data_IF_460439834663
#
_entry.id   IF_460439834663
#
_cell.length_a   1.000
_cell.length_b   1.000
_cell.length_c   1.000
_cell.angle_alpha   90.00
_cell.angle_beta   90.00
_cell.angle_gamma   90.00
#
_symmetry.space_group_name_H-M   'P 1'
#
loop_
_entity.id
_entity.type
_entity.pdbx_description
1 polymer ?
#
# COMPACT_ATOMS: atom_id res chain seq x y z
N UNK A 1 -16.77 7.21 -2.62
CA UNK A 1 -15.94 6.83 -3.18
C UNK A 1 -14.76 6.99 -2.72
N UNK A 2 -13.82 5.89 -3.61
CA UNK A 2 -12.41 5.87 -3.22
C UNK A 2 -11.62 6.50 -4.02
N UNK A 3 -10.51 6.73 -3.45
CA UNK A 3 -9.28 7.40 -3.77
C UNK A 3 -8.93 7.11 -5.20
N UNK A 4 -7.87 7.66 -6.44
CA UNK A 4 -7.49 7.14 -7.68
C UNK A 4 -6.23 6.21 -7.26
N UNK A 5 -6.37 5.45 -8.06
CA UNK A 5 -5.23 4.15 -7.61
C UNK A 5 -6.10 3.19 -6.67
N UNK A 6 -7.02 3.31 -5.43
CA UNK A 6 -7.36 2.14 -4.34
C UNK A 6 -7.22 0.96 -5.14
N UNK A 7 -7.83 0.59 -5.97
CA UNK A 7 -7.27 -1.09 -6.03
C UNK A 7 -6.37 -1.43 -6.70
N UNK A 8 -5.16 -0.63 -7.67
CA UNK A 8 -3.81 -0.95 -7.69
C UNK A 8 -3.45 -0.76 -6.19
N UNK A 9 -3.46 0.00 -5.17
CA UNK A 9 -3.01 -0.26 -3.81
C UNK A 9 -3.55 -1.03 -3.24
N UNK A 10 -4.60 -1.73 -3.36
CA UNK A 10 -4.72 -2.98 -2.70
C UNK A 10 -4.57 -4.12 -2.97
N UNK A 11 -3.78 -4.40 -4.19
CA UNK A 11 -3.28 -5.23 -4.70
C UNK A 11 -2.43 -5.25 -4.26
N UNK A 12 -1.19 -4.26 -4.76
CA UNK A 12 -0.07 -3.85 -4.19
C UNK A 12 0.34 -4.13 -2.80
N UNK A 13 -0.68 -3.86 -1.66
CA UNK A 13 -0.12 -4.42 -0.46
C UNK A 13 -0.34 -6.00 -0.12
N UNK A 14 -1.26 -6.77 -0.96
CA UNK A 14 -1.64 -7.88 -0.85
C UNK A 14 0.05 -9.03 -0.81
N UNK A 15 0.52 -7.70 -2.41
CA UNK A 15 1.49 -8.30 -3.19
C UNK A 15 2.88 -8.05 -2.42
N UNK A 16 3.13 -7.57 -1.53
CA UNK A 16 4.33 -7.24 -0.56
C UNK A 16 4.94 -8.28 0.32
N UNK A 17 4.37 -9.41 0.01
CA UNK A 17 5.55 -10.67 0.97
C UNK A 17 6.61 -11.30 -0.56
N UNK A 18 5.56 -11.22 -1.89
CA UNK A 18 5.97 -11.48 -2.74
C UNK A 18 7.06 -10.19 -3.51
N UNK A 19 8.37 -9.91 -3.56
CA UNK A 19 8.36 -8.67 -3.87
C UNK A 19 8.78 -8.68 -5.74
N UNK A 20 8.85 -9.70 -6.22
CA UNK A 20 8.68 -10.13 -7.70
C UNK A 20 7.11 -9.24 -8.26
N UNK A 21 6.24 -10.15 -7.04
CA UNK A 21 5.03 -9.75 -7.57
C UNK A 21 4.98 -7.90 -7.32
N UNK A 22 5.27 -7.72 -6.44
CA UNK A 22 4.60 -6.09 -5.64
C UNK A 22 5.49 -5.29 -6.61
N UNK A 23 6.32 -5.61 -7.42
CA UNK A 23 7.59 -4.85 -8.33
C UNK A 23 6.39 -4.72 -9.75
N UNK A 24 5.74 -6.11 -10.18
CA UNK A 24 4.70 -6.15 -11.24
C UNK A 24 3.46 -5.30 -11.31
N UNK A 25 3.25 -5.42 -10.18
CA UNK A 25 1.80 -4.47 -9.53
C UNK A 25 2.17 -2.84 -9.75
N UNK A 26 3.51 -2.67 -8.89
CA UNK A 26 3.70 -0.96 -9.88
C UNK A 26 4.29 -0.76 -10.80
N UNK A 27 4.58 -1.26 -11.56
CA UNK A 27 4.50 -1.32 -13.09
C UNK A 27 3.14 -1.11 -14.49
N UNK A 28 2.44 -2.07 -13.61
CA UNK A 28 1.07 -1.69 -13.96
C UNK A 28 0.11 -0.96 -13.86
N UNK A 29 0.42 -0.16 -12.21
CA UNK A 29 -0.55 0.72 -12.01
C UNK A 29 0.50 1.98 -11.62
N UNK A 30 0.62 2.74 -13.12
CA UNK A 30 1.78 3.71 -13.10
C UNK A 30 1.12 5.28 -11.96
N UNK A 31 -0.18 4.72 -11.34
CA UNK A 31 -0.40 5.63 -10.41
C UNK A 31 0.07 5.33 -8.67
N UNK A 32 0.44 4.61 -8.46
CA UNK A 32 0.90 3.99 -7.26
C UNK A 32 2.67 4.73 -7.59
N UNK A 33 3.25 5.32 -6.46
CA UNK A 33 4.07 5.56 -6.26
C UNK A 33 4.08 7.63 -6.99
N UNK A 34 2.64 7.99 -7.14
CA UNK A 34 2.45 9.36 -7.67
C UNK A 34 1.94 10.48 -6.81
N UNK A 35 2.09 11.34 -6.74
CA UNK A 35 1.47 12.56 -5.77
C UNK A 35 -0.50 11.92 -5.99
N UNK A 36 -0.78 11.58 -6.98
CA UNK A 36 -2.32 11.15 -7.20
C UNK A 36 -2.73 10.16 -6.68
N UNK A 37 -1.94 8.97 -6.74
CA UNK A 37 -2.08 7.78 -5.70
C UNK A 37 -1.75 7.61 -4.77
N UNK A 38 -1.27 8.90 -3.53
CA UNK A 38 -0.60 8.90 -2.51
C UNK A 38 -1.61 8.76 -1.87
N UNK A 39 -3.22 9.22 -1.51
CA UNK A 39 -3.76 9.30 -0.72
C UNK A 39 -5.17 7.62 -0.84
N UNK A 40 -4.67 6.85 -1.89
CA UNK A 40 -5.15 5.69 -2.08
C UNK A 40 -4.03 4.29 -1.56
N UNK A 41 -3.01 4.69 -1.65
CA UNK A 41 -1.98 4.49 -0.82
C UNK A 41 -2.24 4.10 0.90
N UNK A 42 -2.00 4.83 0.88
CA UNK A 42 -1.90 5.59 2.81
C UNK A 42 -3.48 5.01 2.97
N UNK A 43 -4.46 5.02 2.35
CA UNK A 43 -6.06 4.85 2.64
C UNK A 43 -5.96 3.40 2.96
N UNK A 44 -5.37 2.79 2.00
CA UNK A 44 -4.99 1.07 1.77
C UNK A 44 -4.24 0.33 2.96
N UNK A 45 -3.06 1.31 3.24
CA UNK A 45 -2.02 1.04 4.14
C UNK A 45 -2.96 0.92 5.84
N UNK A 46 -3.69 2.28 6.13
CA UNK A 46 -4.53 2.30 7.00
C UNK A 46 -5.06 1.10 6.97
N UNK A 47 -6.04 1.19 6.02
CA UNK A 47 -7.09 -0.08 6.28
C UNK A 47 -6.92 -1.24 6.87
N UNK A 48 -5.61 -2.06 6.23
CA UNK A 48 -4.89 -2.89 6.76
C UNK A 48 -3.90 -2.94 8.35
N UNK A 49 -3.91 -2.24 8.26
CA UNK A 49 -2.84 -2.04 9.63
C UNK A 49 -4.09 -1.90 10.59
N UNK A 50 -5.48 -1.39 9.79
CA UNK A 50 -6.58 -1.75 11.79
C UNK A 50 -7.18 -3.02 11.32
N UNK A 51 -6.85 -3.96 10.19
CA UNK A 51 -7.49 -5.47 9.84
C UNK A 51 -6.26 -5.87 10.67
N UNK A 52 -5.06 -5.70 10.62
CA UNK A 52 -3.77 -6.65 11.68
C UNK A 52 -3.50 -6.48 13.16
N UNK A 53 -4.54 -5.07 13.41
CA UNK A 53 -4.77 -5.02 15.19
C UNK A 53 -6.22 -5.63 15.44
N UNK A 54 -7.03 -6.45 15.06
CA UNK A 54 -7.95 -7.21 14.78
C UNK A 54 -7.70 -8.61 14.42
N UNK A 55 -6.75 -9.31 14.47
CA UNK A 55 -5.81 -9.81 14.40
C UNK A 55 -5.79 -10.69 12.62
N UNK A 56 -6.19 -10.32 12.04
CA UNK A 56 -5.96 -10.13 10.64
C UNK A 56 -4.86 -10.28 9.45
N UNK A 57 -4.76 -10.72 8.85
CA UNK A 57 -3.80 -10.26 7.63
C UNK A 57 -2.44 -10.44 8.44
N UNK A 58 -2.01 -10.91 9.50
CA UNK A 58 -0.82 -10.90 10.53
C UNK A 58 0.15 -11.02 9.94
N UNK A 59 0.57 -11.42 8.90
CA UNK A 59 1.56 -12.01 7.56
C UNK A 59 1.89 -10.61 7.23
N UNK A 60 1.11 -9.62 7.06
CA UNK A 60 1.47 -8.77 6.39
C UNK A 60 1.92 -7.21 7.48
N UNK A 61 2.00 -7.45 8.55
CA UNK A 61 1.91 -6.39 9.43
C UNK A 61 2.99 -5.67 9.43
N UNK A 62 4.64 -6.50 9.34
CA UNK A 62 5.85 -5.94 9.17
C UNK A 62 5.75 -5.12 7.50
N UNK A 63 5.89 -5.84 6.84
CA UNK A 63 5.50 -5.51 5.19
C UNK A 63 4.78 -3.68 5.09
N UNK A 64 4.04 -3.62 5.77
CA UNK A 64 2.89 -2.50 5.50
C UNK A 64 3.46 -1.65 6.94
N UNK A 65 4.05 -1.99 7.89
CA UNK A 65 4.66 -0.98 8.40
C UNK A 65 5.96 -0.12 7.97
N UNK A 66 6.42 -1.16 7.29
CA UNK A 66 7.78 -0.48 6.16
C UNK A 66 7.05 -0.03 5.27
N UNK A 67 6.10 0.10 4.43
CA UNK A 67 5.06 1.15 3.28
C UNK A 67 4.56 2.23 4.55
N UNK A 68 4.26 2.12 5.14
CA UNK A 68 3.52 3.50 6.27
C UNK A 68 4.87 4.36 6.29
N UNK A 69 5.98 3.90 6.42
CA UNK A 69 7.06 4.92 6.76
C UNK A 69 7.80 5.01 5.80
N UNK A 70 7.37 4.95 4.20
CA UNK A 70 8.26 4.88 3.18
C UNK A 70 6.96 6.26 2.90
N UNK A 71 5.50 6.07 2.70
CA UNK A 71 4.69 6.89 2.47
C UNK A 71 4.75 8.21 3.03
N UNK A 72 5.17 7.75 4.54
CA UNK A 72 5.18 9.30 5.27
C UNK A 72 6.20 10.00 4.73
N UNK A 73 7.68 9.36 4.70
CA UNK A 73 8.87 10.11 3.06
C UNK A 73 8.33 10.78 2.31
N UNK A 74 7.20 9.99 1.69
CA UNK A 74 7.18 10.43 0.40
C UNK A 74 6.20 11.80 0.60
N UNK A 75 5.43 12.31 1.93
CA UNK A 75 4.68 13.30 1.60
C UNK A 75 5.43 13.96 2.18
N UNK A 76 6.38 14.30 3.26
CA UNK A 76 7.52 15.09 3.08
C UNK A 76 8.04 15.60 2.14
N UNK A 77 8.03 15.04 1.33
CA UNK A 77 8.68 15.83 -0.24
C UNK A 77 7.99 16.19 -1.03
#
# INVERSE_FOLDING_TARGET
>A
MAPEGFDGATLYAYSLLQPDVAARVRAVFPVLGSLAGLAAEATVCAQLLQTVSRGDNLTLADPLRDWSEELRRRQAE
#
